data_IF_573528025134
#
_entry.id   IF_573528025134
#
_cell.length_a   1.000
_cell.length_b   1.000
_cell.length_c   1.000
_cell.angle_alpha   90.00
_cell.angle_beta   90.00
_cell.angle_gamma   90.00
#
_symmetry.space_group_name_H-M   'P 1'
#
loop_
_entity.id
_entity.type
_entity.pdbx_description
1 polymer ?
#
# COMPACT_ATOMS: atom_id res chain seq x y z
N UNK A 1 -7.70 -6.86 5.60
CA UNK A 1 -6.33 -7.06 5.13
C UNK A 1 -5.74 -5.98 4.57
N UNK A 2 -4.41 -5.07 4.69
CA UNK A 2 -4.18 -3.91 3.86
C UNK A 2 -2.97 -4.64 2.50
N UNK A 3 -3.90 -4.75 1.24
CA UNK A 3 -2.38 -5.14 0.14
C UNK A 3 -1.28 -3.43 -0.40
N UNK A 4 -0.29 -4.02 -0.81
CA UNK A 4 0.12 -2.75 -1.35
C UNK A 4 0.72 -3.38 -2.54
N UNK A 5 0.76 -2.81 -3.60
CA UNK A 5 1.60 -3.04 -4.77
C UNK A 5 2.13 -1.58 -5.56
N UNK A 6 2.97 -1.50 -6.42
CA UNK A 6 2.88 -0.66 -7.47
C UNK A 6 2.82 -0.60 -8.90
N UNK A 7 2.50 0.00 -9.61
CA UNK A 7 2.63 -0.36 -11.33
C UNK A 7 2.56 0.74 -12.01
N UNK A 8 3.22 1.05 -13.30
CA UNK A 8 3.63 1.72 -14.33
C UNK A 8 2.86 2.54 -14.87
N UNK A 9 1.23 1.53 -15.09
CA UNK A 9 -0.06 2.12 -15.64
C UNK A 9 -1.12 3.14 -14.78
N UNK A 10 -1.79 3.38 -14.81
CA UNK A 10 -3.09 3.66 -14.14
C UNK A 10 -3.53 2.79 -12.91
N UNK A 11 -3.50 3.40 -11.70
CA UNK A 11 -3.61 2.36 -10.96
C UNK A 11 -5.17 2.27 -10.82
N UNK A 12 -6.45 2.87 -11.76
CA UNK A 12 -7.75 2.29 -11.56
C UNK A 12 -8.09 1.26 -12.42
N UNK A 13 -7.36 1.05 -13.78
CA UNK A 13 -7.30 0.30 -14.29
C UNK A 13 -6.90 -1.10 -13.58
N UNK A 14 -5.72 -0.79 -12.44
CA UNK A 14 -5.00 -1.91 -12.23
C UNK A 14 -6.17 -2.38 -10.93
N UNK A 15 -6.78 -1.63 -10.30
CA UNK A 15 -8.29 -2.03 -9.65
C UNK A 15 -8.57 -2.81 -9.80
N UNK A 16 -9.43 -2.02 -11.37
CA UNK A 16 -10.43 -3.07 -11.68
C UNK A 16 -9.50 -4.54 -12.80
N UNK A 17 -8.60 -4.93 -12.70
CA UNK A 17 -8.00 -5.92 -13.37
C UNK A 17 -8.24 -6.55 -12.01
N UNK A 18 -7.64 -5.90 -10.64
CA UNK A 18 -8.09 -7.47 -9.52
C UNK A 18 -8.88 -7.30 -9.12
N UNK A 19 -10.39 -6.61 -9.39
CA UNK A 19 -11.20 -6.62 -9.18
C UNK A 19 -12.10 -7.98 -9.95
N UNK A 20 -11.80 -7.52 -11.41
CA UNK A 20 -12.51 -8.78 -12.33
C UNK A 20 -11.66 -10.26 -11.72
N UNK A 21 -10.31 -10.14 -11.18
CA UNK A 21 -9.68 -11.49 -11.03
C UNK A 21 -8.75 -11.85 -11.96
N UNK A 22 -8.52 -11.26 -13.15
CA UNK A 22 -7.53 -11.47 -13.89
C UNK A 22 -6.61 -11.87 -13.64
N UNK A 23 -5.99 -11.70 -12.39
CA UNK A 23 -4.38 -11.77 -11.96
C UNK A 23 -4.30 -12.80 -10.93
N UNK A 24 -3.59 -13.55 -10.64
CA UNK A 24 -3.40 -14.14 -9.92
C UNK A 24 -2.40 -13.68 -9.08
N UNK A 25 -3.08 -13.16 -8.06
CA UNK A 25 -2.64 -12.64 -7.04
C UNK A 25 -3.19 -12.63 -5.71
N UNK A 26 -2.41 -12.45 -4.36
CA UNK A 26 -3.03 -12.55 -3.20
C UNK A 26 -4.59 -12.14 -3.17
N UNK A 27 -4.87 -11.08 -3.76
CA UNK A 27 -5.98 -10.04 -4.03
C UNK A 27 -7.18 -11.22 -4.43
N UNK A 28 -7.21 -12.50 -5.07
CA UNK A 28 -8.02 -12.98 -6.36
C UNK A 28 -9.80 -13.63 -5.26
N UNK A 29 -8.54 -14.04 -3.78
CA UNK A 29 -9.73 -14.94 -3.02
C UNK A 29 -10.13 -13.61 -1.77
N UNK A 30 -9.81 -12.48 -1.95
CA UNK A 30 -10.39 -11.54 -1.31
C UNK A 30 -11.14 -9.94 -2.15
N UNK A 31 -11.53 -10.47 -2.68
CA UNK A 31 -12.20 -9.26 -3.47
C UNK A 31 -13.60 -9.12 -2.91
N UNK A 32 -14.68 -7.56 -3.16
CA UNK A 32 -13.76 -6.64 -4.28
C UNK A 32 -12.19 -5.93 -2.95
N UNK A 33 -11.60 -5.20 -3.72
CA UNK A 33 -10.08 -4.23 -3.46
C UNK A 33 -11.40 -3.36 -3.33
N UNK A 34 -10.83 -2.11 -2.50
CA UNK A 34 -10.38 -0.69 -2.77
C UNK A 34 -9.31 -0.10 -2.93
N UNK A 35 -9.67 1.18 -3.16
CA UNK A 35 -8.35 1.98 -3.60
C UNK A 35 -8.53 3.22 -2.39
N UNK A 36 -7.61 2.74 -1.16
CA UNK A 36 -7.71 3.54 -0.10
C UNK A 36 -6.26 4.69 -0.02
N UNK A 37 -5.18 4.58 -0.75
CA UNK A 37 -4.21 5.47 -0.79
C UNK A 37 -3.59 5.20 -1.93
N UNK A 38 -2.95 6.16 -2.37
CA UNK A 38 -2.03 6.35 -3.51
C UNK A 38 -0.82 7.24 -3.76
N UNK A 39 0.44 6.94 -3.80
CA UNK A 39 1.46 7.73 -4.11
C UNK A 39 2.02 7.76 -5.39
N UNK A 40 2.61 9.01 -5.97
CA UNK A 40 3.10 8.85 -7.37
C UNK A 40 4.35 9.26 -6.87
N UNK A 41 5.46 8.55 -7.82
CA UNK A 41 6.68 9.27 -7.88
C UNK A 41 7.19 9.02 -9.48
N UNK A 42 8.43 10.02 -9.58
CA UNK A 42 9.11 10.41 -10.75
C UNK A 42 9.89 9.40 -10.82
N UNK A 43 10.25 8.83 -10.51
CA UNK A 43 11.82 7.52 -10.32
C UNK A 43 10.88 6.14 -10.49
N UNK A 44 11.12 4.93 -10.53
CA UNK A 44 10.93 3.99 -10.26
C UNK A 44 11.27 3.26 -8.86
N UNK A 45 12.56 3.39 -9.09
CA UNK A 45 13.83 3.29 -8.02
C UNK A 45 12.99 3.89 -6.45
N UNK A 46 12.47 5.10 -6.06
CA UNK A 46 11.66 5.28 -5.48
C UNK A 46 10.29 4.80 -4.90
N UNK A 47 9.18 4.86 -5.95
CA UNK A 47 8.06 3.51 -5.86
C UNK A 47 8.79 2.31 -5.42
N UNK A 48 9.85 1.47 -5.94
CA UNK A 48 10.03 0.63 -5.51
C UNK A 48 10.46 0.73 -3.70
N UNK A 49 11.67 1.36 -3.50
CA UNK A 49 11.96 1.74 -1.72
C UNK A 49 10.80 1.59 -0.91
N UNK A 50 9.69 2.70 -1.38
CA UNK A 50 8.46 2.92 -0.59
C UNK A 50 7.45 1.74 -0.64
N UNK A 51 7.76 0.88 -1.60
CA UNK A 51 6.52 -0.42 -2.08
C UNK A 51 7.33 -1.28 -0.80
N UNK A 52 8.65 -1.61 -0.76
CA UNK A 52 9.33 -2.26 -0.27
C UNK A 52 9.25 -1.88 1.88
N UNK A 53 9.13 -0.79 2.16
CA UNK A 53 8.94 -0.33 3.29
C UNK A 53 7.68 -0.02 3.79
N UNK A 54 6.19 -0.13 2.88
CA UNK A 54 5.41 -0.12 3.37
C UNK A 54 4.68 -1.80 3.16
N UNK A 55 5.31 -2.53 2.96
CA UNK A 55 5.24 -4.03 2.73
C UNK A 55 5.20 -4.53 3.61
N UNK A 56 6.30 -3.95 4.70
CA UNK A 56 6.47 -4.88 5.73
C UNK A 56 6.32 -3.52 7.06
N UNK A 57 5.23 -3.35 6.96
CA UNK A 57 4.80 -2.23 7.79
C UNK A 57 3.52 -2.92 8.72
N UNK A 58 3.60 -2.74 10.03
CA UNK A 58 2.22 -2.50 10.70
C UNK A 58 1.15 -2.69 10.62
N UNK A 59 -0.18 -3.22 10.31
CA UNK A 59 -1.49 -2.57 10.19
C UNK A 59 -1.46 -1.15 10.51
N UNK A 60 -1.47 -0.11 12.04
CA UNK A 60 -1.51 0.48 12.27
C UNK A 60 -0.89 1.13 11.83
N UNK A 61 0.42 1.34 11.29
CA UNK A 61 1.42 2.37 10.57
C UNK A 61 0.64 2.85 9.23
N UNK A 62 -0.16 1.66 8.23
CA UNK A 62 -0.55 1.47 7.56
C UNK A 62 -2.00 2.71 7.21
N UNK A 63 -2.85 2.36 8.37
CA UNK A 63 -3.66 3.12 8.59
C UNK A 63 -3.52 4.54 8.40
N UNK A 64 -2.76 4.91 9.58
CA UNK A 64 -1.86 6.08 9.87
C UNK A 64 -1.54 6.92 8.40
N UNK A 65 -0.68 5.96 7.31
CA UNK A 65 -0.54 6.74 6.20
C UNK A 65 -2.07 7.01 5.62
N UNK A 66 -2.90 5.82 5.89
CA UNK A 66 -4.26 6.24 4.62
C UNK A 66 -4.72 7.73 5.58
N UNK A 67 -4.82 7.73 6.45
CA UNK A 67 -5.24 8.98 7.32
C UNK A 67 -4.48 10.02 7.18
N UNK A 68 -3.53 9.94 6.09
CA UNK A 68 -2.53 11.24 5.88
C UNK A 68 -2.09 11.79 6.97
N UNK A 69 -1.94 11.02 8.40
CA UNK A 69 -1.23 11.52 9.45
C UNK A 69 0.34 11.21 9.52
N UNK A 70 1.39 11.99 8.65
CA UNK A 70 2.35 11.45 8.95
C UNK A 70 3.21 11.99 9.75
N UNK A 71 3.07 12.54 10.79
CA UNK A 71 2.78 13.24 12.16
C UNK A 71 3.23 12.28 13.13
N UNK A 72 2.24 11.04 13.43
CA UNK A 72 2.28 9.87 13.77
C UNK A 72 3.13 8.64 13.41
N UNK A 73 3.52 9.05 12.23
CA UNK A 73 4.16 7.85 11.98
C UNK A 73 5.47 7.06 12.79
N UNK A 74 6.79 8.21 13.05
CA UNK A 74 7.48 8.04 13.59
C UNK A 74 7.47 7.74 15.00
N UNK A 75 6.64 8.21 15.69
CA UNK A 75 6.15 7.48 17.30
C UNK A 75 5.98 5.66 16.91
N UNK A 76 4.92 5.57 16.05
CA UNK A 76 4.59 4.44 15.83
C UNK A 76 6.26 3.61 14.93
N UNK A 77 7.04 4.01 14.89
CA UNK A 77 8.25 3.48 14.11
C UNK A 77 9.03 2.89 15.46
N UNK A 78 8.81 3.79 16.81
CA UNK A 78 9.75 3.21 17.97
C UNK A 78 9.45 2.24 18.53
N UNK A 79 10.32 0.80 18.37
CA UNK A 79 9.93 0.38 19.69
C UNK A 79 10.02 0.31 20.75
N UNK A 80 8.92 0.68 21.73
CA UNK A 80 8.52 0.96 22.69
C UNK A 80 9.42 -0.43 23.70
N UNK A 81 10.60 0.48 24.07
CA UNK A 81 11.81 -0.38 25.05
C UNK A 81 10.44 -0.84 26.14
N UNK A 82 10.58 -2.29 26.47
CA UNK A 82 9.71 -2.77 27.56
C UNK A 82 10.87 -2.98 28.75
#
# INVERSE_FOLDING_TARGET
SYYTDLTKRDVEDRVDEHNAGVTESYTKSRRPVELVFIETYERIVDAIDRERQIKGWSRRKKETLIQYNYEALPDLASRKRR
#
